data_IF_773075788294
#
_entry.id   IF_773075788294
#
_cell.length_a   1.000
_cell.length_b   1.000
_cell.length_c   1.000
_cell.angle_alpha   90.00
_cell.angle_beta   90.00
_cell.angle_gamma   90.00
#
_symmetry.space_group_name_H-M   'P 1'
#
loop_
_entity.id
_entity.type
_entity.pdbx_description
1 polymer ?
#
# COMPACT_ATOMS: atom_id res chain seq x y z
N UNK A 1 0.94 25.07 0.66
CA UNK A 1 0.65 23.32 0.99
C UNK A 1 -0.32 22.84 1.03
N UNK A 2 -0.25 21.25 0.55
CA UNK A 2 -1.30 20.72 0.50
C UNK A 2 -1.78 19.08 1.18
N UNK A 3 -2.55 19.16 1.96
CA UNK A 3 -3.30 18.11 2.93
C UNK A 3 -4.44 17.20 1.84
N UNK A 4 -4.55 16.12 2.76
CA UNK A 4 -5.35 15.29 2.69
C UNK A 4 -5.74 14.46 3.89
N UNK A 5 -7.08 14.82 4.24
CA UNK A 5 -7.43 14.07 5.59
C UNK A 5 -7.95 12.42 5.10
N UNK A 6 -7.91 11.81 6.01
CA UNK A 6 -7.93 10.06 5.87
C UNK A 6 -9.26 9.88 5.58
N UNK A 7 -10.70 10.74 6.08
CA UNK A 7 -11.75 10.67 5.90
C UNK A 7 -12.38 11.06 4.56
N UNK A 8 -11.52 12.13 3.98
CA UNK A 8 -11.58 12.56 2.16
C UNK A 8 -10.72 11.72 1.39
N UNK A 9 -10.12 10.98 1.73
CA UNK A 9 -9.21 10.22 0.59
C UNK A 9 -10.45 9.12 -0.59
N UNK A 10 -9.66 8.97 -1.50
CA UNK A 10 -9.93 7.93 -2.39
C UNK A 10 -10.00 6.36 -1.77
N UNK A 11 -11.51 5.79 -1.87
CA UNK A 11 -11.49 5.01 -1.28
C UNK A 11 -11.09 3.39 -2.31
N UNK A 12 -10.77 2.27 -2.12
CA UNK A 12 -10.49 1.57 -3.00
C UNK A 12 -10.98 0.16 -1.77
N UNK A 13 -12.25 -0.56 -2.30
CA UNK A 13 -12.27 -1.85 -1.33
C UNK A 13 -11.90 -2.52 -1.97
N UNK A 14 -11.29 -3.73 -1.37
CA UNK A 14 -10.97 -5.34 -2.23
C UNK A 14 -11.70 -6.00 -1.03
N UNK A 15 -11.16 -7.16 -1.16
CA UNK A 15 -11.62 -8.23 -0.40
C UNK A 15 -11.39 -8.32 0.90
N UNK A 16 -11.87 -7.96 2.01
CA UNK A 16 -11.03 -8.02 3.30
C UNK A 16 -9.85 -6.78 3.68
N UNK A 17 -10.07 -5.72 2.67
CA UNK A 17 -9.22 -4.76 3.11
C UNK A 17 -10.10 -3.43 2.36
N UNK A 18 -9.35 -2.37 2.61
CA UNK A 18 -9.27 -0.70 2.09
C UNK A 18 -8.40 -0.06 2.44
N UNK A 19 -8.59 0.37 0.72
CA UNK A 19 -7.17 1.00 0.29
C UNK A 19 -7.30 2.59 0.34
N UNK A 20 -6.89 3.71 1.14
CA UNK A 20 -7.03 5.10 1.42
C UNK A 20 -5.54 5.71 0.15
N UNK A 21 -6.50 6.31 -0.81
CA UNK A 21 -4.87 6.62 -1.54
C UNK A 21 -5.26 8.64 -0.95
N UNK A 22 -4.05 8.78 -0.24
CA UNK A 22 -3.48 9.48 0.46
C UNK A 22 -2.85 10.61 -0.74
N UNK A 23 -1.32 10.65 -0.72
CA UNK A 23 -0.38 11.46 -1.32
C UNK A 23 -0.19 10.54 -2.97
N UNK A 24 -0.33 11.41 -4.25
CA UNK A 24 -0.03 10.92 -5.53
C UNK A 24 -0.59 11.84 -6.63
N UNK A 25 0.31 11.82 -7.91
CA UNK A 25 0.19 12.76 -8.60
C UNK A 25 -1.48 13.49 -8.85
N UNK A 26 -2.12 12.79 -8.74
CA UNK A 26 -3.72 13.14 -9.16
C UNK A 26 -4.24 14.01 -7.89
N UNK A 27 -4.00 13.95 -6.53
CA UNK A 27 -4.27 14.68 -5.65
C UNK A 27 -3.42 16.04 -5.20
N UNK A 28 -2.38 15.33 -5.19
CA UNK A 28 -1.27 16.64 -5.01
C UNK A 28 -0.03 17.17 -5.95
N UNK A 29 0.16 16.26 -6.79
CA UNK A 29 0.86 16.38 -8.34
C UNK A 29 2.06 15.67 -7.67
N UNK A 30 2.34 14.89 -6.76
CA UNK A 30 3.33 14.38 -7.15
C UNK A 30 4.07 13.62 -8.18
N UNK A 31 5.27 14.04 -7.69
CA UNK A 31 6.37 13.09 -8.93
C UNK A 31 7.27 12.18 -8.99
N UNK A 32 7.40 11.72 -7.66
CA UNK A 32 8.96 10.82 -7.06
C UNK A 32 7.93 9.96 -6.58
N UNK A 33 6.88 10.02 -5.57
CA UNK A 33 6.39 9.03 -4.73
C UNK A 33 4.80 9.08 -4.73
N UNK A 34 4.25 8.17 -4.37
CA UNK A 34 2.77 7.97 -3.99
C UNK A 34 2.73 7.19 -2.57
N UNK A 35 1.28 7.84 -1.71
CA UNK A 35 1.31 7.05 -0.41
C UNK A 35 -0.41 6.76 -0.29
N UNK A 36 -0.49 5.78 0.60
CA UNK A 36 -1.39 5.34 1.12
C UNK A 36 -1.97 4.77 2.25
N UNK A 37 -2.86 4.84 3.02
CA UNK A 37 -3.58 3.99 3.89
C UNK A 37 -3.97 2.67 3.86
N UNK A 38 -3.47 1.06 4.33
CA UNK A 38 -3.90 -0.04 4.03
C UNK A 38 -5.07 -0.41 5.22
N UNK A 39 -6.12 -1.25 5.66
CA UNK A 39 -6.52 -1.46 6.40
C UNK A 39 -6.90 -2.84 6.18
N UNK A 40 -6.78 -3.98 7.28
CA UNK A 40 -6.94 -5.31 6.91
C UNK A 40 -7.70 -5.67 7.89
N UNK A 41 -8.42 -6.46 7.34
CA UNK A 41 -10.25 -7.07 8.32
C UNK A 41 -9.24 -8.29 9.39
N UNK A 42 -9.57 -8.69 10.62
CA UNK A 42 -9.34 -10.08 10.67
C UNK A 42 -9.56 -11.15 10.00
N UNK A 43 -8.66 -11.82 9.83
CA UNK A 43 -8.66 -13.16 8.87
C UNK A 43 -8.76 -12.72 7.78
N UNK A 44 -8.32 -11.77 6.84
CA UNK A 44 -7.93 -11.20 5.74
C UNK A 44 -6.64 -11.19 5.10
N UNK A 45 -6.12 -10.93 3.95
CA UNK A 45 -4.84 -10.79 3.27
C UNK A 45 -5.21 -9.81 2.06
N UNK A 46 -3.69 -9.59 2.00
CA UNK A 46 -3.49 -9.49 0.23
C UNK A 46 -3.10 -9.47 -0.50
N UNK A 47 -3.28 -10.78 -1.83
CA UNK A 47 -2.59 -11.55 -1.95
C UNK A 47 -1.04 -11.33 -2.86
N UNK A 48 -0.22 -12.28 -2.75
CA UNK A 48 1.10 -11.91 -3.28
C UNK A 48 0.62 -11.36 -4.91
N UNK A 49 1.55 -9.58 -5.31
CA UNK A 49 1.30 -9.04 -6.09
C UNK A 49 2.98 -8.52 -6.32
N UNK A 50 2.82 -7.23 -7.48
CA UNK A 50 3.95 -6.99 -7.66
C UNK A 50 4.06 -5.33 -8.05
N UNK A 51 4.61 -4.32 -7.95
CA UNK A 51 4.45 -3.17 -7.67
C UNK A 51 4.87 -2.35 -9.39
N UNK A 52 5.57 -3.60 -9.92
CA UNK A 52 6.63 -3.26 -11.09
C UNK A 52 7.68 -2.52 -10.96
N UNK A 53 7.93 -1.34 -11.74
CA UNK A 53 9.23 -0.70 -11.52
C UNK A 53 9.24 0.13 -10.15
N UNK A 54 8.51 0.12 -8.88
CA UNK A 54 8.14 0.80 -7.67
C UNK A 54 8.90 0.24 -6.86
N UNK A 55 9.71 1.15 -6.18
CA UNK A 55 10.14 0.46 -4.90
C UNK A 55 8.93 0.66 -3.72
N UNK A 56 8.89 0.11 -2.53
CA UNK A 56 8.00 0.53 -1.98
C UNK A 56 8.04 0.33 -0.56
N UNK A 57 7.77 1.25 0.54
CA UNK A 57 8.13 1.13 1.95
C UNK A 57 6.78 0.87 2.62
N UNK A 58 6.58 0.23 3.70
CA UNK A 58 5.17 0.08 4.29
C UNK A 58 5.96 0.13 5.85
N UNK A 59 4.96 0.53 6.50
CA UNK A 59 5.28 0.99 8.00
C UNK A 59 3.67 1.04 8.51
N UNK A 60 3.94 -0.13 10.03
CA UNK A 60 2.89 -0.95 10.71
C UNK A 60 2.33 0.07 11.55
N UNK A 61 1.20 0.12 11.60
CA UNK A 61 0.45 1.21 12.42
C UNK A 61 -0.03 0.77 13.69
N UNK A 62 -0.97 -0.33 13.67
CA UNK A 62 -1.48 -0.97 14.32
C UNK A 62 -2.17 -2.57 13.53
N UNK A 63 -2.04 -3.51 14.47
CA UNK A 63 -2.05 -4.79 14.19
C UNK A 63 -1.17 -5.58 13.89
N UNK A 64 -1.02 -6.77 13.40
CA UNK A 64 0.22 -7.87 13.27
C UNK A 64 -0.17 -8.13 12.21
N UNK A 65 1.01 -8.33 11.35
CA UNK A 65 0.98 -9.36 10.05
C UNK A 65 1.89 -10.05 10.08
N UNK A 66 1.64 -11.48 9.08
CA UNK A 66 2.69 -11.96 7.83
C UNK A 66 2.80 -11.65 6.88
N UNK A 67 3.95 -11.28 6.60
CA UNK A 67 4.30 -10.85 5.20
C UNK A 67 5.22 -11.50 4.38
N UNK A 68 4.87 -11.36 3.07
CA UNK A 68 5.65 -12.99 2.35
C UNK A 68 6.15 -12.02 1.07
N UNK A 69 7.84 -11.68 1.30
CA UNK A 69 8.31 -11.10 0.13
C UNK A 69 9.12 -12.04 -0.79
N UNK A 70 9.26 -12.54 -1.82
CA UNK A 70 10.11 -13.09 -2.70
C UNK A 70 9.67 -14.95 -2.48
N UNK A 71 8.94 -15.00 -1.35
CA UNK A 71 8.41 -16.17 -0.57
C UNK A 71 9.26 -16.76 0.41
N UNK A 72 9.71 -15.47 0.82
CA UNK A 72 10.49 -15.15 2.41
C UNK A 72 9.15 -14.55 3.87
N UNK A 73 8.88 -15.55 4.24
CA UNK A 73 7.67 -14.66 5.49
C UNK A 73 9.16 -14.02 6.56
N UNK A 74 7.89 -13.13 7.18
CA UNK A 74 8.31 -12.69 8.41
C UNK A 74 7.30 -12.29 9.28
N UNK A 75 6.85 -12.05 10.69
CA UNK A 75 5.92 -11.76 11.10
C UNK A 75 6.40 -9.80 11.66
N UNK A 76 5.11 -9.24 11.59
CA UNK A 76 5.42 -7.52 11.97
C UNK A 76 4.19 -7.23 12.54
N UNK A 77 4.97 -5.99 13.48
CA UNK A 77 3.94 -5.65 14.44
C UNK A 77 4.18 -3.69 14.33
N UNK A 78 3.06 -3.22 15.01
CA UNK A 78 3.35 -2.17 15.24
C UNK A 78 4.54 -1.25 15.64
N UNK A 79 4.86 -0.27 14.71
CA UNK A 79 6.49 0.07 14.68
C UNK A 79 7.78 -0.62 13.77
N UNK A 80 6.93 -1.67 12.65
CA UNK A 80 7.68 -2.11 12.00
C UNK A 80 7.80 -1.70 10.68
N UNK A 81 9.09 -1.49 10.17
CA UNK A 81 9.22 -0.80 8.65
C UNK A 81 9.66 -2.09 7.79
N UNK A 82 8.74 -2.04 6.49
CA UNK A 82 9.27 -3.26 5.63
C UNK A 82 9.80 -2.38 4.50
N UNK A 83 11.09 -2.96 3.82
CA UNK A 83 11.12 -2.76 2.80
C UNK A 83 10.95 -3.45 1.47
N UNK A 84 10.23 -3.38 0.02
CA UNK A 84 9.75 -4.13 -0.68
C UNK A 84 10.56 -3.99 -2.25
N UNK A 85 12.13 -4.76 -2.09
CA UNK A 85 12.51 -4.44 -3.28
C UNK A 85 11.68 -4.07 -4.85
N UNK A 86 12.73 -3.57 -5.92
CA UNK A 86 11.81 -3.33 -7.21
C UNK A 86 11.63 -4.62 -7.64
N UNK A 87 10.79 -5.02 -8.20
CA UNK A 87 10.18 -5.74 -8.80
C UNK A 87 9.47 -7.54 -8.07
N UNK A 88 10.24 -7.25 -6.70
CA UNK A 88 9.87 -8.06 -5.19
C UNK A 88 8.01 -8.55 -5.40
N UNK A 89 7.72 -9.45 -5.42
CA UNK A 89 6.33 -10.03 -5.01
C UNK A 89 6.07 -9.72 -3.30
N UNK A 90 4.84 -9.42 -3.01
CA UNK A 90 4.41 -8.99 -1.75
C UNK A 90 2.90 -9.47 -1.59
N UNK A 91 2.80 -10.34 -0.60
CA UNK A 91 1.73 -10.79 -0.21
C UNK A 91 1.83 -10.37 1.27
N UNK A 92 0.18 -10.18 2.01
CA UNK A 92 0.57 -10.09 3.51
C UNK A 92 -0.86 -10.96 3.98
N UNK A 93 -1.06 -10.94 5.49
CA UNK A 93 -2.30 -11.70 5.98
C UNK A 93 -2.03 -10.96 7.36
N UNK A 94 -3.67 -10.49 7.83
CA UNK A 94 -4.07 -10.22 9.19
C UNK A 94 -3.55 -11.31 10.17
N UNK A 95 -2.61 -11.22 10.87
CA UNK A 95 -2.56 -12.24 12.17
C UNK A 95 -3.22 -12.07 13.46
N UNK A 96 -3.48 -11.19 13.40
CA UNK A 96 -3.98 -10.44 14.68
C UNK A 96 -5.47 -10.41 15.05
N UNK A 97 -6.04 -10.13 16.12
CA UNK A 97 -7.41 -10.26 16.24
C UNK A 97 -7.89 -8.71 15.57
N UNK A 98 -7.31 -7.75 15.76
CA UNK A 98 -8.26 -6.32 15.52
C UNK A 98 -7.53 -6.07 14.07
N UNK A 99 -8.02 -5.26 13.67
CA UNK A 99 -7.62 -4.61 12.10
C UNK A 99 -6.09 -4.17 11.93
N UNK A 100 -5.52 -4.89 11.06
CA UNK A 100 -3.86 -4.33 10.70
C UNK A 100 -3.86 -2.79 10.23
N UNK A 101 -3.45 -1.76 10.11
CA UNK A 101 -3.21 -0.58 9.35
C UNK A 101 -1.79 -0.76 9.26
N UNK A 102 -1.51 -0.04 8.50
CA UNK A 102 -0.14 0.47 7.51
C UNK A 102 -0.11 1.49 6.56
N UNK A 103 0.94 2.28 6.72
CA UNK A 103 1.32 3.33 5.79
C UNK A 103 1.72 2.41 4.59
N UNK A 104 1.51 2.36 3.26
CA UNK A 104 2.33 2.25 2.05
C UNK A 104 2.90 3.73 1.11
N UNK A 105 4.24 3.78 0.76
CA UNK A 105 4.82 4.93 0.12
C UNK A 105 5.66 3.77 -1.20
N UNK A 106 5.30 4.21 -2.32
CA UNK A 106 5.90 3.73 -3.59
C UNK A 106 6.75 5.04 -4.19
N UNK A 107 7.64 4.15 -4.99
CA UNK A 107 8.41 5.62 -5.66
C UNK A 107 9.47 4.45 -7.23
N UNK A 108 8.89 4.74 -8.33
CA UNK A 108 7.83 6.17 -8.75
C UNK A 108 6.19 5.70 -8.60
N UNK A 109 5.56 6.52 -8.73
CA UNK A 109 4.52 6.48 -8.71
C UNK A 109 3.86 5.33 -9.90
N UNK A 110 2.96 4.60 -9.44
CA UNK A 110 2.81 3.21 -10.86
C UNK A 110 1.46 3.77 -11.23
N UNK A 111 0.59 3.38 -12.17
CA UNK A 111 -0.70 3.57 -12.59
C UNK A 111 -1.19 2.11 -12.72
N UNK A 112 -2.73 1.67 -12.92
CA UNK A 112 -3.62 0.58 -12.89
C UNK A 112 -3.39 -0.31 -13.37
N UNK A 113 -2.13 0.12 -15.16
CA UNK A 113 -1.90 -1.18 -15.25
C UNK A 113 -0.94 -2.07 -14.80
N UNK A 114 -0.03 -1.40 -13.73
CA UNK A 114 1.02 -1.73 -13.12
C UNK A 114 -0.05 -2.51 -11.57
N UNK A 115 -0.48 -2.42 -11.53
CA UNK A 115 -1.35 -3.20 -9.85
C UNK A 115 -2.85 -2.15 -10.23
N UNK A 116 -4.01 -2.51 -10.29
CA UNK A 116 -5.04 -1.92 -10.59
C UNK A 116 -5.34 -1.78 -9.00
N UNK A 117 -4.82 -2.29 -8.00
CA UNK A 117 -5.53 -1.54 -6.82
C UNK A 117 -4.62 -0.75 -5.90
N UNK A 118 -3.23 -0.53 -6.07
CA UNK A 118 -2.64 0.23 -5.82
C UNK A 118 -2.37 1.66 -6.73
N UNK A 119 -2.33 1.03 -7.70
CA UNK A 119 -2.10 2.28 -8.91
C UNK A 119 -3.33 3.47 -9.17
N UNK A 120 -2.33 4.02 -9.80
CA UNK A 120 -3.55 5.47 -10.22
C UNK A 120 -3.84 5.77 -11.61
N UNK A 121 -4.92 6.51 -12.28
CA UNK A 121 -4.85 6.79 -13.31
C UNK A 121 -3.66 7.99 -14.34
N UNK A 122 -2.48 7.86 -14.42
CA UNK A 122 -1.12 8.36 -14.90
C UNK A 122 -1.57 9.09 -15.93
N UNK A 123 -1.89 10.73 -16.16
CA UNK A 123 -2.08 11.10 -17.37
C UNK A 123 -0.51 12.05 -17.97
N UNK A 124 -0.21 11.89 -18.85
CA UNK A 124 0.66 12.55 -19.23
C UNK A 124 0.04 13.78 -19.90
N UNK A 125 1.30 14.87 -19.79
CA UNK A 125 0.54 16.44 -20.04
C UNK A 125 0.85 16.54 -21.53
N UNK A 126 -0.21 17.00 -21.71
CA UNK A 126 -0.46 17.28 -23.45
C UNK A 126 0.45 18.53 -23.60
#
# INVERSE_FOLDING_TARGET
MKTIQLADAEKLEGTGYTLYRMLNPATVGSKKFMSFVVEVHPGSGIPEHTHGPAEVGLHVLDGEASVTIDGQEALVKPGTAVHVPIGSTIGLTNVGEGALRFIAALSPPIDVSICPVCGIEIREPE
#
